data_IF_889349322051
#
_entry.id   IF_889349322051
#
_cell.length_a   1.000
_cell.length_b   1.000
_cell.length_c   1.000
_cell.angle_alpha   90.00
_cell.angle_beta   90.00
_cell.angle_gamma   90.00
#
_symmetry.space_group_name_H-M   'P 1'
#
loop_
_entity.id
_entity.type
_entity.pdbx_description
1 polymer ?
#
# COMPACT_ATOMS: atom_id res chain seq x y z
N UNK A 1 8.64 11.13 6.49
CA UNK A 1 7.86 10.17 7.03
C UNK A 1 6.57 10.77 7.89
N UNK A 2 6.18 12.28 7.58
CA UNK A 2 5.27 12.77 7.51
C UNK A 2 4.33 12.88 6.49
N UNK A 3 4.95 12.53 5.35
CA UNK A 3 3.80 12.74 4.05
C UNK A 3 3.25 11.34 3.70
N UNK A 4 3.82 10.26 3.94
CA UNK A 4 3.11 8.66 3.77
C UNK A 4 2.25 8.41 4.83
N UNK A 5 2.51 9.20 6.39
CA UNK A 5 1.42 8.81 7.30
C UNK A 5 0.59 9.21 7.10
N UNK A 6 0.62 11.18 7.00
CA UNK A 6 -0.34 12.00 6.11
C UNK A 6 -1.44 11.32 4.82
N UNK A 7 -1.02 11.00 3.97
CA UNK A 7 -1.76 10.05 2.94
C UNK A 7 -2.44 8.98 3.67
N UNK A 8 -1.66 7.98 4.51
CA UNK A 8 -3.21 6.84 4.94
C UNK A 8 -3.92 7.50 5.94
N UNK A 9 -3.45 8.46 6.75
CA UNK A 9 -4.30 8.51 7.77
C UNK A 9 -5.39 10.12 7.07
N UNK A 10 -5.11 10.81 5.72
CA UNK A 10 -5.80 11.71 5.69
C UNK A 10 -7.23 10.42 4.53
N UNK A 11 -6.58 9.72 3.98
CA UNK A 11 -7.39 8.75 3.47
C UNK A 11 -8.40 7.88 3.91
N UNK A 12 -8.04 7.45 5.29
CA UNK A 12 -8.45 7.02 6.51
C UNK A 12 -9.34 7.86 6.77
N UNK A 13 -9.10 9.22 7.17
CA UNK A 13 -10.13 10.46 7.35
C UNK A 13 -10.96 10.29 5.90
N UNK A 14 -10.78 10.31 4.95
CA UNK A 14 -11.51 10.60 4.07
C UNK A 14 -12.38 9.52 3.90
N UNK A 15 -12.03 8.29 3.75
CA UNK A 15 -13.18 7.01 4.11
C UNK A 15 -13.75 6.90 5.21
N UNK A 16 -13.32 7.11 6.27
CA UNK A 16 -14.01 7.42 7.51
C UNK A 16 -15.29 8.65 7.51
N UNK A 17 -14.96 9.92 7.05
CA UNK A 17 -15.88 10.95 5.71
C UNK A 17 -16.97 10.34 5.47
N UNK A 18 -16.22 9.26 4.32
CA UNK A 18 -17.28 9.31 3.11
C UNK A 18 -18.32 7.61 4.04
N UNK A 19 -18.14 7.33 4.67
CA UNK A 19 -18.55 6.03 5.63
C UNK A 19 -19.59 6.51 7.05
N UNK A 20 -19.09 8.13 7.62
CA UNK A 20 -20.34 8.58 7.77
C UNK A 20 -20.70 9.42 7.25
N UNK A 21 -20.39 10.07 5.77
CA UNK A 21 -21.73 10.68 5.56
C UNK A 21 -22.64 9.68 4.61
N UNK A 22 -22.25 8.36 3.95
CA UNK A 22 -23.56 7.56 3.94
C UNK A 22 -24.38 6.77 5.37
N UNK A 23 -23.71 6.68 6.07
CA UNK A 23 -24.24 6.27 7.25
C UNK A 23 -25.13 7.33 7.51
N UNK A 24 -24.91 8.91 8.07
CA UNK A 24 -25.52 9.30 8.25
C UNK A 24 -27.11 9.77 7.02
N UNK A 25 -26.82 9.72 6.55
CA UNK A 25 -27.37 9.65 4.97
C UNK A 25 -28.71 8.26 5.05
N UNK A 26 -27.76 7.24 5.41
CA UNK A 26 -29.27 6.01 5.88
C UNK A 26 -29.56 6.15 7.20
N UNK A 27 -29.44 6.97 8.60
CA UNK A 27 -29.38 7.22 9.34
C UNK A 27 -30.67 8.58 9.88
N UNK A 28 -30.39 9.18 8.89
CA UNK A 28 -31.09 10.36 8.21
C UNK A 28 -32.72 9.65 8.11
N UNK A 29 -32.87 9.22 6.57
CA UNK A 29 -33.48 8.23 5.70
C UNK A 29 -34.25 7.03 6.84
N UNK A 30 -33.38 6.67 7.77
CA UNK A 30 -34.34 5.38 8.62
C UNK A 30 -35.21 6.07 10.32
N UNK A 31 -34.44 7.55 10.38
CA UNK A 31 -35.18 8.65 11.26
C UNK A 31 -36.64 9.05 11.12
N UNK A 32 -36.52 8.86 9.46
CA UNK A 32 -37.91 9.68 8.86
C UNK A 32 -39.08 8.67 8.25
N UNK A 33 -38.14 7.51 7.71
CA UNK A 33 -38.83 6.30 7.58
C UNK A 33 -39.71 5.97 8.66
N UNK A 34 -39.30 5.64 9.74
CA UNK A 34 -40.31 5.45 11.23
C UNK A 34 -41.53 6.05 11.46
N UNK A 35 -41.17 7.03 11.80
CA UNK A 35 -42.36 7.88 12.10
C UNK A 35 -43.57 7.95 10.85
N UNK A 36 -43.11 8.08 9.90
CA UNK A 36 -43.69 7.80 8.41
C UNK A 36 -44.46 6.40 8.59
N UNK A 37 -43.98 5.19 8.78
CA UNK A 37 -44.70 4.08 9.06
C UNK A 37 -45.66 4.51 9.97
N UNK A 38 -44.89 4.93 10.70
CA UNK A 38 -45.77 5.43 12.46
C UNK A 38 -47.27 6.15 12.12
N UNK A 39 -47.00 6.72 11.16
CA UNK A 39 -48.14 7.57 10.25
C UNK A 39 -48.89 7.23 9.95
N UNK A 40 -48.49 5.85 8.74
CA UNK A 40 -49.42 5.02 7.65
C UNK A 40 -50.32 4.45 8.53
N UNK A 41 -49.54 3.62 10.07
CA UNK A 41 -50.58 2.39 11.08
C UNK A 41 -51.51 3.09 11.15
N UNK A 42 -52.40 4.03 10.44
CA UNK A 42 -53.90 4.16 10.53
C UNK A 42 -54.66 3.43 9.88
N UNK A 43 -53.77 2.53 8.67
CA UNK A 43 -54.86 1.69 7.45
C UNK A 43 -54.04 0.27 7.66
N UNK A 44 -54.92 -0.66 7.78
CA UNK A 44 -54.67 -2.09 8.10
C UNK A 44 -54.73 -3.07 6.63
N UNK A 45 -53.42 -3.53 6.69
CA UNK A 45 -53.20 -4.91 5.55
C UNK A 45 -51.96 -5.28 6.14
N UNK A 46 -51.58 -6.57 6.68
CA UNK A 46 -50.26 -7.26 6.77
C UNK A 46 -49.26 -6.80 5.42
N UNK A 47 -49.96 -6.66 4.50
CA UNK A 47 -48.74 -6.26 3.04
C UNK A 47 -48.33 -5.03 3.80
N UNK A 48 -48.58 -4.04 4.32
CA UNK A 48 -48.35 -2.73 4.27
C UNK A 48 -46.89 -2.82 5.66
N UNK A 49 -46.31 -4.39 5.89
CA UNK A 49 -45.46 -4.31 6.64
C UNK A 49 -44.31 -5.18 5.72
N UNK A 50 -44.52 -5.96 4.48
CA UNK A 50 -43.78 -6.63 3.69
C UNK A 50 -43.14 -5.15 2.90
N UNK A 51 -43.52 -4.41 2.40
CA UNK A 51 -43.00 -3.32 1.53
C UNK A 51 -42.05 -3.13 2.03
N UNK A 52 -42.33 -2.19 3.28
CA UNK A 52 -41.05 -1.09 4.28
C UNK A 52 -39.39 -2.43 4.23
N UNK A 53 -39.89 -3.26 5.02
CA UNK A 53 -39.08 -4.78 4.74
C UNK A 53 -38.48 -5.34 4.34
N UNK A 54 -38.86 -4.98 2.82
CA UNK A 54 -38.10 -5.25 1.32
C UNK A 54 -37.13 -4.09 1.17
N UNK A 55 -37.69 -3.10 1.15
CA UNK A 55 -36.76 -2.21 0.86
C UNK A 55 -36.03 -1.91 1.63
N UNK A 56 -35.90 -1.97 3.18
CA UNK A 56 -34.43 -2.42 3.88
C UNK A 56 -33.78 -3.42 4.16
N UNK A 57 -34.03 -3.93 3.48
CA UNK A 57 -33.24 -5.59 2.99
C UNK A 57 -32.58 -4.81 2.09
N UNK A 58 -33.08 -4.34 0.96
CA UNK A 58 -32.53 -4.04 -0.88
C UNK A 58 -31.69 -2.98 -0.21
N UNK A 59 -31.85 -1.75 0.31
CA UNK A 59 -30.67 -1.17 1.17
C UNK A 59 -29.90 -1.65 1.69
N UNK A 60 -30.02 -2.55 2.82
CA UNK A 60 -29.15 -3.65 3.34
C UNK A 60 -28.05 -4.13 2.53
N UNK A 61 -28.47 -4.42 1.09
CA UNK A 61 -27.59 -5.70 0.45
C UNK A 61 -26.96 -4.36 -0.29
N UNK A 62 -26.94 -3.30 -0.77
CA UNK A 62 -26.80 -2.36 -1.63
C UNK A 62 -25.51 -1.39 -0.50
N UNK A 63 -25.68 -1.50 0.67
CA UNK A 63 -24.94 -0.93 1.66
C UNK A 63 -24.01 -2.31 2.00
N UNK A 64 -24.24 -3.19 2.13
CA UNK A 64 -23.05 -4.96 2.25
C UNK A 64 -22.04 -4.17 0.91
N UNK A 65 -22.80 -4.44 -0.53
CA UNK A 65 -21.74 -4.05 -1.28
C UNK A 65 -20.79 -3.13 -1.51
N UNK A 66 -21.55 -1.68 -1.38
CA UNK A 66 -20.77 -0.94 -1.12
C UNK A 66 -19.33 -0.92 0.13
N UNK A 67 -19.94 -1.63 0.64
CA UNK A 67 -18.66 -1.88 1.89
C UNK A 67 -17.46 -2.48 1.56
N UNK A 68 -17.88 -3.62 0.48
CA UNK A 68 -17.40 -4.24 0.43
C UNK A 68 -15.67 -4.20 -0.65
N UNK A 69 -16.56 -3.04 -1.99
CA UNK A 69 -15.80 -2.66 -2.70
C UNK A 69 -15.06 -1.57 -2.04
N UNK A 70 -15.44 -0.66 -1.17
CA UNK A 70 -14.59 0.14 -0.79
C UNK A 70 -13.42 -0.87 0.39
N UNK A 71 -13.30 -1.60 0.86
CA UNK A 71 -12.77 -2.44 1.24
C UNK A 71 -11.19 -2.67 0.46
N UNK A 72 -11.61 -3.34 -0.94
CA UNK A 72 -11.26 -3.62 -1.99
C UNK A 72 -9.96 -2.91 -2.61
N UNK A 73 -11.00 -1.75 -2.95
CA UNK A 73 -10.49 -0.15 -3.08
C UNK A 73 -9.04 -0.45 -2.10
N UNK A 74 -9.35 -0.07 -1.10
CA UNK A 74 -8.76 0.01 -0.03
C UNK A 74 -7.24 -0.16 -0.27
N UNK A 75 -7.41 -1.84 -0.32
CA UNK A 75 -6.39 -2.73 -0.52
C UNK A 75 -5.32 -2.12 -1.51
N UNK A 76 -6.12 -1.88 -3.29
CA UNK A 76 -5.47 -1.22 -3.99
C UNK A 76 -4.42 0.14 -3.74
N UNK A 77 -5.03 1.00 -3.20
CA UNK A 77 -4.06 2.28 -2.39
C UNK A 77 -3.06 2.44 -1.88
N UNK A 78 -2.53 0.75 -0.77
CA UNK A 78 -1.47 0.72 -0.17
C UNK A 78 -0.35 0.66 -1.25
N UNK A 79 0.44 1.72 -0.66
CA UNK A 79 1.96 1.50 -0.95
C UNK A 79 2.65 0.36 -1.34
N UNK A 80 2.84 -0.05 -1.99
CA UNK A 80 3.87 -0.80 -2.34
C UNK A 80 5.44 -0.58 -2.02
N UNK A 81 6.02 -1.51 -1.36
CA UNK A 81 7.06 -1.46 -1.10
C UNK A 81 8.12 -2.76 -1.06
N UNK A 82 9.28 -3.17 -1.28
CA UNK A 82 9.96 -3.91 -1.33
C UNK A 82 11.75 -4.16 -1.08
N UNK A 83 11.77 -5.22 -0.22
CA UNK A 83 12.90 -5.65 0.16
C UNK A 83 13.67 -6.13 -1.06
N UNK A 84 14.77 -6.04 -0.90
CA UNK A 84 15.65 -7.14 -1.82
C UNK A 84 17.04 -7.82 -1.02
N UNK A 85 16.88 -8.96 -1.19
CA UNK A 85 18.17 -9.27 -0.30
C UNK A 85 18.81 -10.49 -1.70
N UNK A 86 20.23 -10.16 -1.67
CA UNK A 86 21.27 -10.27 -2.26
C UNK A 86 21.91 -11.62 -1.67
N UNK A 87 22.07 -12.61 -2.47
CA UNK A 87 23.03 -13.84 -1.80
C UNK A 87 24.14 -13.99 -2.63
N UNK A 88 25.32 -14.70 -2.16
CA UNK A 88 26.42 -15.16 -3.10
C UNK A 88 26.95 -16.16 -1.86
N UNK A 89 26.98 -17.81 -2.96
CA UNK A 89 27.22 -19.24 -1.70
C UNK A 89 26.35 -18.83 -0.68
N UNK A 90 25.87 -18.48 -0.37
CA UNK A 90 24.07 -19.27 0.67
C UNK A 90 24.88 -18.06 1.54
N UNK A 91 25.71 -16.96 1.39
CA UNK A 91 26.11 -15.63 2.86
C UNK A 91 25.40 -14.20 1.79
N UNK A 92 24.51 -13.58 2.59
CA UNK A 92 24.40 -12.57 2.64
C UNK A 92 25.08 -11.32 2.35
N UNK A 93 25.15 -10.86 1.25
CA UNK A 93 26.07 -9.64 0.41
C UNK A 93 25.62 -8.39 0.84
N UNK A 94 24.35 -8.10 -0.02
CA UNK A 94 23.49 -7.02 0.04
C UNK A 94 22.07 -7.08 0.44
N UNK A 95 21.59 -6.10 0.88
CA UNK A 95 20.23 -6.08 1.82
C UNK A 95 19.99 -4.38 0.81
N UNK A 96 18.40 -4.20 0.43
CA UNK A 96 17.42 -3.04 0.01
C UNK A 96 16.84 -3.33 0.69
N UNK A 97 16.20 -2.61 1.42
CA UNK A 97 14.92 -2.27 2.65
C UNK A 97 14.09 -1.28 1.97
N UNK A 98 12.86 -1.59 1.64
CA UNK A 98 11.63 -1.13 2.08
C UNK A 98 11.64 0.13 0.81
N UNK A 99 12.23 -0.21 -0.56
CA UNK A 99 12.30 0.61 -1.65
C UNK A 99 10.54 0.87 -2.30
N UNK A 100 10.92 1.71 -2.81
CA UNK A 100 9.19 2.21 -3.34
C UNK A 100 9.22 1.33 -4.36
N UNK A 101 7.77 0.41 -4.74
CA UNK A 101 7.63 -0.14 -5.78
C UNK A 101 6.35 0.05 -6.52
N UNK A 102 6.40 0.56 -7.68
CA UNK A 102 5.44 1.15 -8.29
C UNK A 102 4.28 0.25 -8.72
N UNK A 103 4.75 -1.03 -9.40
CA UNK A 103 3.38 -2.38 -9.60
C UNK A 103 4.39 -3.86 -8.70
N UNK A 104 4.03 -4.67 -8.53
CA UNK A 104 4.54 -5.61 -8.78
C UNK A 104 4.78 -6.55 -9.86
N UNK A 105 4.71 -6.51 -11.41
CA UNK A 105 5.38 -6.38 -12.19
C UNK A 105 7.05 -5.95 -12.20
N UNK A 106 7.40 -5.11 -11.77
CA UNK A 106 8.65 -4.22 -11.85
C UNK A 106 10.04 -4.68 -10.39
N UNK A 107 9.21 -5.85 -9.66
CA UNK A 107 9.89 -6.38 -8.77
C UNK A 107 11.77 -6.31 -9.43
N UNK A 108 11.53 -7.24 -9.99
CA UNK A 108 12.82 -8.03 -10.87
C UNK A 108 13.33 -6.94 -11.53
N UNK A 109 12.70 -5.86 -12.53
CA UNK A 109 13.63 -4.56 -12.78
C UNK A 109 14.12 -3.67 -11.78
N UNK A 110 13.19 -3.41 -11.11
CA UNK A 110 13.98 -2.56 -9.76
C UNK A 110 14.97 -3.38 -8.64
N UNK A 111 14.39 -4.43 -8.67
CA UNK A 111 15.84 -5.37 -7.81
C UNK A 111 17.38 -5.17 -8.63
N UNK A 112 16.77 -5.70 -9.88
CA UNK A 112 17.92 -5.29 -10.44
C UNK A 112 19.13 -4.41 -10.64
N UNK A 113 17.90 -3.36 -10.71
CA UNK A 113 18.84 -1.82 -10.60
C UNK A 113 19.23 -1.46 -9.82
N UNK A 114 18.22 -1.83 -8.42
CA UNK A 114 19.25 -1.64 -7.07
C UNK A 114 20.37 -2.11 -7.30
N UNK A 115 20.46 -3.37 -7.60
CA UNK A 115 21.86 -4.47 -7.32
C UNK A 115 22.68 -3.36 -7.97
N UNK A 116 22.71 -3.64 -9.16
CA UNK A 116 23.66 -2.89 -10.20
C UNK A 116 23.93 -1.44 -9.48
N UNK A 117 23.69 -0.84 -8.62
CA UNK A 117 24.00 0.43 -8.07
C UNK A 117 24.29 0.23 -6.94
N UNK A 118 23.99 -0.78 -6.21
CA UNK A 118 24.59 -0.95 -5.22
C UNK A 118 26.35 -1.83 -5.20
N UNK A 119 26.42 -2.70 -6.31
CA UNK A 119 27.40 -3.16 -6.61
C UNK A 119 28.42 -2.48 -7.43
N UNK A 120 28.06 -1.08 -7.59
CA UNK A 120 28.75 -0.40 -8.65
C UNK A 120 28.89 -0.73 -9.90
N UNK A 121 27.91 -1.74 -10.34
CA UNK A 121 28.76 -2.28 -11.59
C UNK A 121 27.27 -1.70 -12.47
N UNK A 122 27.61 -2.00 -13.83
CA UNK A 122 26.68 -1.99 -14.77
C UNK A 122 25.46 -2.80 -15.35
N UNK A 123 25.77 -4.11 -15.04
CA UNK A 123 25.51 -5.24 -14.81
C UNK A 123 25.61 -6.39 -14.03
N UNK A 124 24.58 -6.71 -13.26
CA UNK A 124 24.83 -7.81 -12.34
C UNK A 124 24.59 -9.35 -12.34
N UNK A 125 25.55 -10.13 -12.71
CA UNK A 125 25.61 -11.69 -12.48
C UNK A 125 25.08 -11.77 -11.66
N UNK A 126 23.69 -12.26 -11.80
CA UNK A 126 23.02 -13.31 -11.04
C UNK A 126 22.15 -14.58 -12.07
N UNK A 127 21.84 -15.69 -11.51
CA UNK A 127 21.39 -16.35 -11.55
C UNK A 127 19.59 -16.22 -11.92
N UNK A 128 19.27 -16.08 -12.88
CA UNK A 128 18.42 -15.50 -13.42
C UNK A 128 16.93 -16.15 -13.05
N UNK A 129 17.11 -17.43 -13.34
CA UNK A 129 15.55 -18.72 -12.41
C UNK A 129 15.57 -18.88 -11.13
N UNK A 130 16.45 -17.97 -10.34
CA UNK A 130 17.02 -18.56 -9.04
C UNK A 130 16.37 -17.17 -8.21
N UNK A 131 15.65 -16.80 -9.07
CA UNK A 131 15.09 -15.51 -8.37
C UNK A 131 13.60 -15.98 -7.17
N UNK A 132 13.75 -15.88 -5.95
CA UNK A 132 12.37 -16.35 -5.11
C UNK A 132 11.62 -14.95 -4.94
N UNK A 133 10.75 -14.41 -4.85
CA UNK A 133 9.60 -13.74 -4.78
C UNK A 133 8.35 -14.09 -3.62
N UNK A 134 8.91 -13.59 -2.48
CA UNK A 134 8.01 -14.24 -1.29
C UNK A 134 6.52 -13.61 -1.51
N UNK A 135 5.05 -14.04 -1.65
CA UNK A 135 3.94 -13.72 -1.59
C UNK A 135 3.57 -12.29 -0.56
N UNK A 136 3.35 -11.15 -0.81
CA UNK A 136 3.05 -10.19 -0.34
C UNK A 136 2.15 -10.13 1.01
N UNK A 137 2.81 -9.23 1.85
CA UNK A 137 2.42 -9.45 3.03
C UNK A 137 1.56 -7.86 3.78
N UNK A 138 0.44 -7.62 4.42
CA UNK A 138 0.25 -6.86 4.15
C UNK A 138 0.53 -6.30 5.77
N UNK A 139 1.10 -5.03 5.66
CA UNK A 139 1.63 -4.53 6.80
C UNK A 139 0.62 -3.25 7.48
N UNK A 140 -0.13 -3.61 7.71
CA UNK A 140 -2.04 -3.12 8.87
C UNK A 140 -1.08 -2.31 9.83
N UNK A 141 -0.32 -2.33 10.45
CA UNK A 141 0.35 -1.47 11.44
C UNK A 141 1.45 0.05 10.45
N UNK A 142 2.04 -0.29 9.58
CA UNK A 142 2.82 0.93 9.02
C UNK A 142 2.04 0.97 7.41
N UNK A 143 1.05 0.28 7.15
CA UNK A 143 0.15 0.40 5.96
C UNK A 143 0.99 0.96 4.64
N UNK A 144 1.62 -0.53 4.62
CA UNK A 144 2.24 -0.49 3.09
C UNK A 144 2.03 -2.45 2.99
N UNK A 145 1.94 -2.69 1.45
CA UNK A 145 2.05 -3.90 0.94
C UNK A 145 3.74 -4.54 0.82
N UNK A 146 4.12 -5.10 1.49
CA UNK A 146 5.37 -5.71 1.59
C UNK A 146 5.61 -6.54 0.54
N UNK A 147 6.82 -6.49 -0.06
CA UNK A 147 7.15 -7.52 -0.62
C UNK A 147 8.46 -7.76 -0.80
N UNK A 148 8.70 -9.27 -0.58
CA UNK A 148 10.43 -9.60 -0.50
C UNK A 148 10.97 -10.40 -1.74
N UNK A 149 11.88 -9.88 -1.96
CA UNK A 149 12.91 -10.28 -3.29
C UNK A 149 13.78 -11.03 -2.84
N UNK A 150 14.83 -12.55 -3.46
CA UNK A 150 15.51 -12.89 -3.33
C UNK A 150 16.13 -12.58 -4.17
N UNK A 151 17.56 -12.46 -5.04
CA UNK A 151 18.40 -13.02 -5.61
C UNK A 151 20.00 -13.27 -5.28
N UNK A 152 20.11 -14.51 -6.14
CA UNK A 152 21.25 -15.48 -5.75
C UNK A 152 22.38 -15.17 -6.94
N UNK A 153 23.35 -14.50 -6.41
CA UNK A 153 24.96 -13.75 -7.45
C UNK A 153 25.55 -14.97 -7.51
N UNK A 154 25.93 -14.91 -9.04
CA UNK A 154 26.70 -15.69 -9.34
C UNK A 154 28.34 -15.25 -9.26
N UNK A 155 28.64 -13.98 -9.62
CA UNK A 155 29.77 -13.48 -9.05
C UNK A 155 29.84 -12.34 -8.46
N UNK A 156 30.68 -12.22 -7.73
CA UNK A 156 30.74 -10.60 -6.71
C UNK A 156 31.33 -9.69 -7.83
N UNK A 157 31.13 -8.62 -7.59
CA UNK A 157 31.90 -7.39 -8.51
C UNK A 157 33.09 -7.09 -7.93
N UNK A 158 34.25 -6.50 -8.67
CA UNK A 158 35.40 -5.73 -7.89
C UNK A 158 35.21 -5.10 -6.21
N UNK A 159 34.26 -4.22 -6.60
CA UNK A 159 33.44 -3.13 -5.72
C UNK A 159 33.33 -4.20 -4.15
N UNK A 160 32.33 -5.25 -4.56
CA UNK A 160 31.89 -6.01 -3.62
C UNK A 160 32.96 -6.79 -2.67
N UNK A 161 33.69 -7.09 -4.07
CA UNK A 161 35.15 -7.92 -3.44
C UNK A 161 36.39 -7.31 -2.04
N UNK A 162 36.35 -6.03 -2.53
CA UNK A 162 37.25 -5.35 -2.14
C UNK A 162 36.25 -5.02 -0.82
N UNK A 163 35.11 -4.87 -0.70
CA UNK A 163 34.46 -4.81 0.79
C UNK A 163 34.36 -6.00 1.52
N UNK A 164 34.34 -7.17 1.40
CA UNK A 164 34.36 -8.77 1.47
C UNK A 164 35.64 -8.66 1.99
N UNK A 165 36.55 -8.33 1.65
CA UNK A 165 38.24 -8.88 2.36
C UNK A 165 37.83 -7.17 3.55
N UNK A 166 37.64 -6.57 2.98
CA UNK A 166 37.40 -5.08 4.59
C UNK A 166 36.67 -5.64 5.63
N UNK A 167 35.57 -6.60 5.72
CA UNK A 167 34.62 -7.19 6.42
C UNK A 167 33.31 -6.12 6.63
N UNK A 168 32.84 -5.52 5.69
CA UNK A 168 32.06 -4.85 5.61
C UNK A 168 30.96 -5.13 5.15
N UNK A 169 30.66 -6.55 4.95
CA UNK A 169 29.17 -7.07 4.51
C UNK A 169 28.85 -7.82 5.26
N UNK A 170 27.38 -7.47 5.36
CA UNK A 170 26.54 -7.01 4.18
C UNK A 170 26.63 -5.65 4.15
N UNK A 171 26.16 -4.96 2.87
CA UNK A 171 26.01 -3.64 2.57
C UNK A 171 24.57 -3.59 2.61
N UNK A 172 24.18 -2.82 4.00
CA UNK A 172 22.42 -2.51 3.50
C UNK A 172 22.81 -0.90 3.25
N UNK A 173 22.12 -1.34 2.21
CA UNK A 173 21.00 0.50 1.59
C UNK A 173 19.48 0.65 2.24
N UNK A 174 19.48 1.52 2.71
CA UNK A 174 18.45 2.13 2.91
C UNK A 174 17.90 3.48 2.00
N UNK A 175 17.04 3.16 1.24
CA UNK A 175 16.83 4.96 1.23
C UNK A 175 16.89 6.05 1.68
N UNK A 176 16.99 7.29 1.21
CA UNK A 176 16.70 8.45 1.85
C UNK A 176 15.57 9.12 1.72
N UNK A 177 14.73 8.28 2.23
CA UNK A 177 13.03 9.08 2.01
C UNK A 177 12.77 10.05 3.48
N UNK A 178 13.08 10.59 4.11
CA UNK A 178 13.39 12.04 4.87
C UNK A 178 13.71 12.94 4.95
N UNK A 179 14.83 13.02 3.41
CA UNK A 179 16.07 13.84 2.99
C UNK A 179 14.97 14.64 2.16
N UNK A 180 14.96 13.20 0.92
CA UNK A 180 14.89 14.31 -0.51
C UNK A 180 13.47 14.70 -0.82
N UNK A 181 12.43 14.76 0.14
CA UNK A 181 11.34 15.48 0.49
C UNK A 181 11.14 17.07 1.04
N UNK A 182 12.42 17.16 1.37
CA UNK A 182 12.30 18.69 1.65
C UNK A 182 11.97 19.49 0.03
N UNK A 183 11.22 20.15 -0.83
CA UNK A 183 11.14 21.01 -1.47
C UNK A 183 12.26 21.76 -1.37
N UNK A 184 13.21 22.07 -2.29
CA UNK A 184 14.06 23.35 -2.36
C UNK A 184 13.67 24.55 -2.24
N UNK A 185 13.77 25.43 -1.30
CA UNK A 185 12.77 26.04 -1.06
C UNK A 185 13.02 27.34 -2.27
N UNK A 186 11.88 27.26 -2.97
CA UNK A 186 11.41 28.46 -4.36
C UNK A 186 12.44 29.15 -3.87
N UNK A 187 13.38 29.56 -5.32
CA UNK A 187 14.46 31.30 -5.47
C UNK A 187 12.84 32.14 -5.29
N UNK A 188 13.58 32.98 -4.40
CA UNK A 188 12.43 34.31 -3.94
C UNK A 188 12.59 35.04 -5.26
N UNK A 189 11.35 35.13 -5.71
CA UNK A 189 10.79 36.28 -6.63
C UNK A 189 11.35 37.34 -6.31
N UNK A 190 12.60 37.56 -6.79
CA UNK A 190 12.74 39.44 -6.90
C UNK A 190 11.94 39.96 -7.72
N UNK A 191 10.81 40.72 -7.29
CA UNK A 191 10.37 41.96 -7.79
C UNK A 191 10.70 42.90 -7.61
N UNK A 192 11.14 43.16 -9.06
CA UNK A 192 11.83 44.28 -9.00
C UNK A 192 10.20 45.72 -10.35
#
# INVERSE_FOLDING_TARGET
>A
MRQNENTVLRFRQYAWQEIKGRIATVFKALVIAIPLAWLIRWQTNWWDYIDPLLNLLTLGVALFVGIQQLRRSWEEYLPNRLTVYFYYHGREVMRCEKAYLANESDIRALGQQIGAQMAETRELKFVAPMVEISPPEVNEKEGFIHYTAKFYLRELSDALKALDAQGQLPLIWKPPFREALKPESSPAQNET
#
